data_IF_898817652853
#
_entry.id   IF_898817652853
#
_cell.length_a   1.000
_cell.length_b   1.000
_cell.length_c   1.000
_cell.angle_alpha   90.00
_cell.angle_beta   90.00
_cell.angle_gamma   90.00
#
_symmetry.space_group_name_H-M   'P 1'
#
loop_
_entity.id
_entity.type
_entity.pdbx_description
1 polymer ?
#
# COMPACT_ATOMS: atom_id res chain seq x y z
N UNK A 6 2.95 6.60 -16.06
CA UNK A 6 4.40 6.54 -15.90
C UNK A 6 4.94 5.12 -15.99
N UNK A 7 4.12 4.14 -15.62
CA UNK A 7 4.51 2.73 -15.71
C UNK A 7 3.70 1.98 -16.77
N UNK A 8 4.33 1.00 -17.41
CA UNK A 8 3.66 0.22 -18.46
C UNK A 8 3.71 -1.29 -18.19
N UNK A 9 2.84 -2.02 -18.88
CA UNK A 9 2.59 -3.44 -18.56
C UNK A 9 3.82 -4.31 -18.49
N UNK A 10 4.82 -4.05 -19.33
CA UNK A 10 6.06 -4.83 -19.26
C UNK A 10 6.74 -4.70 -17.90
N UNK A 11 6.66 -3.50 -17.31
CA UNK A 11 7.32 -3.23 -16.04
C UNK A 11 6.60 -3.85 -14.86
N UNK A 12 5.35 -4.25 -15.07
CA UNK A 12 4.52 -4.73 -13.96
C UNK A 12 5.14 -5.91 -13.22
N UNK A 13 4.92 -5.95 -11.90
CA UNK A 13 5.56 -6.92 -11.02
C UNK A 13 5.12 -6.75 -9.58
N UNK A 14 5.47 -7.71 -8.73
CA UNK A 14 5.12 -7.65 -7.33
C UNK A 14 5.70 -6.45 -6.61
N UNK A 15 4.88 -5.82 -5.77
CA UNK A 15 5.34 -4.71 -4.96
C UNK A 15 5.26 -3.37 -5.67
N UNK A 16 5.19 -3.38 -6.99
CA UNK A 16 5.09 -2.13 -7.73
C UNK A 16 3.86 -1.36 -7.28
N UNK A 17 4.03 -0.04 -7.15
CA UNK A 17 2.95 0.82 -6.64
C UNK A 17 2.45 1.70 -7.76
N UNK A 18 1.15 1.59 -8.05
CA UNK A 18 0.55 2.33 -9.15
C UNK A 18 -0.81 2.85 -8.76
N UNK A 19 -1.32 3.78 -9.56
CA UNK A 19 -2.60 4.42 -9.32
C UNK A 19 -3.67 3.74 -10.16
N UNK A 20 -4.68 3.17 -9.50
CA UNK A 20 -5.70 2.41 -10.21
C UNK A 20 -7.10 2.91 -9.87
N UNK A 21 -7.76 3.53 -10.84
CA UNK A 21 -9.05 4.15 -10.63
C UNK A 21 -8.97 5.11 -9.44
N UNK A 22 -7.97 5.99 -9.47
CA UNK A 22 -7.82 7.01 -8.44
C UNK A 22 -7.30 6.48 -7.12
N UNK A 23 -7.25 5.15 -6.97
CA UNK A 23 -6.77 4.53 -5.74
C UNK A 23 -5.30 4.11 -5.77
N UNK A 24 -4.63 4.28 -4.62
CA UNK A 24 -3.28 3.74 -4.42
C UNK A 24 -3.32 2.21 -4.41
N UNK A 25 -2.43 1.58 -5.15
CA UNK A 25 -2.39 0.11 -5.18
C UNK A 25 -0.99 -0.41 -5.24
N UNK A 26 -0.83 -1.66 -4.80
CA UNK A 26 0.43 -2.36 -4.88
C UNK A 26 0.17 -3.71 -5.52
N UNK A 27 1.01 -4.09 -6.47
CA UNK A 27 0.79 -5.32 -7.22
C UNK A 27 1.21 -6.56 -6.45
N UNK A 28 0.24 -7.44 -6.21
CA UNK A 28 0.51 -8.74 -5.62
C UNK A 28 1.18 -9.70 -6.61
N UNK A 29 0.54 -9.91 -7.76
CA UNK A 29 1.11 -10.76 -8.80
C UNK A 29 0.66 -10.36 -10.20
N UNK A 30 1.51 -10.64 -11.17
CA UNK A 30 1.26 -10.31 -12.56
C UNK A 30 1.59 -11.48 -13.48
N UNK A 31 0.68 -11.78 -14.41
CA UNK A 31 0.85 -12.92 -15.30
C UNK A 31 0.59 -12.57 -16.76
N UNK A 32 1.59 -12.77 -17.61
CA UNK A 32 1.40 -12.59 -19.04
C UNK A 32 0.75 -13.83 -19.62
N UNK A 33 -0.14 -13.61 -20.58
CA UNK A 33 -0.94 -14.68 -21.16
C UNK A 33 -1.23 -14.38 -22.62
N UNK A 34 -1.13 -15.40 -23.48
CA UNK A 34 -1.58 -15.27 -24.85
C UNK A 34 -2.68 -16.27 -25.15
N UNK A 35 -3.87 -15.77 -25.47
CA UNK A 35 -4.82 -16.80 -25.90
C UNK A 35 -4.44 -17.26 -27.30
N UNK A 36 -4.56 -18.56 -27.56
CA UNK A 36 -4.50 -19.01 -28.93
C UNK A 36 -5.77 -18.45 -29.51
N UNK A 37 -5.70 -17.80 -30.67
CA UNK A 37 -6.92 -17.16 -31.17
C UNK A 37 -7.42 -16.03 -30.27
N UNK A 38 -6.70 -14.92 -30.25
CA UNK A 38 -7.12 -13.75 -29.49
C UNK A 38 -5.94 -12.84 -29.17
N UNK A 39 -6.20 -11.68 -28.61
CA UNK A 39 -5.13 -10.76 -28.25
C UNK A 39 -4.49 -11.03 -26.89
N UNK A 40 -3.16 -10.89 -26.86
CA UNK A 40 -2.39 -11.11 -25.65
C UNK A 40 -2.60 -9.97 -24.67
N UNK A 41 -2.27 -10.22 -23.41
CA UNK A 41 -2.60 -9.30 -22.33
C UNK A 41 -2.06 -9.77 -21.01
N UNK A 42 -2.24 -8.97 -19.98
CA UNK A 42 -1.65 -9.20 -18.68
C UNK A 42 -2.68 -9.35 -17.56
N UNK A 43 -2.52 -10.38 -16.73
CA UNK A 43 -3.46 -10.67 -15.65
C UNK A 43 -2.82 -10.24 -14.35
N UNK A 44 -3.32 -9.14 -13.77
CA UNK A 44 -2.67 -8.54 -12.62
C UNK A 44 -3.53 -8.52 -11.36
N UNK A 45 -2.91 -8.78 -10.23
CA UNK A 45 -3.61 -8.69 -8.95
C UNK A 45 -3.04 -7.58 -8.09
N UNK A 46 -3.93 -6.80 -7.47
CA UNK A 46 -3.50 -5.67 -6.66
C UNK A 46 -3.95 -5.80 -5.23
N UNK A 47 -3.16 -5.23 -4.33
CA UNK A 47 -3.63 -4.92 -3.00
C UNK A 47 -3.99 -3.45 -3.09
N UNK A 48 -5.23 -3.12 -2.74
CA UNK A 48 -5.65 -1.73 -2.74
C UNK A 48 -5.35 -1.21 -1.35
N UNK A 49 -4.36 -0.32 -1.27
CA UNK A 49 -3.81 0.07 0.01
C UNK A 49 -4.79 0.91 0.81
N UNK A 50 -5.73 1.54 0.12
CA UNK A 50 -6.76 2.31 0.80
C UNK A 50 -7.78 1.41 1.50
N UNK A 51 -8.36 0.48 0.75
CA UNK A 51 -9.43 -0.37 1.28
C UNK A 51 -8.91 -1.73 1.76
N UNK A 52 -7.63 -1.98 1.57
CA UNK A 52 -7.03 -3.22 2.01
C UNK A 52 -7.49 -4.41 1.19
N UNK A 53 -8.46 -4.18 0.32
CA UNK A 53 -9.05 -5.24 -0.48
C UNK A 53 -8.20 -5.62 -1.68
N UNK A 54 -8.30 -6.89 -2.08
CA UNK A 54 -7.69 -7.38 -3.31
C UNK A 54 -8.56 -7.05 -4.51
N UNK A 55 -7.92 -6.82 -5.65
CA UNK A 55 -8.66 -6.69 -6.90
C UNK A 55 -7.82 -7.12 -8.08
N UNK A 56 -8.50 -7.56 -9.13
CA UNK A 56 -7.83 -8.22 -10.24
C UNK A 56 -8.23 -7.61 -11.56
N UNK A 57 -7.24 -7.34 -12.42
CA UNK A 57 -7.52 -6.60 -13.63
C UNK A 57 -6.58 -7.01 -14.78
N UNK A 58 -7.06 -6.89 -16.02
CA UNK A 58 -6.25 -7.24 -17.19
C UNK A 58 -5.89 -6.01 -18.01
N UNK A 59 -4.81 -6.12 -18.77
CA UNK A 59 -4.34 -5.02 -19.60
C UNK A 59 -3.77 -5.59 -20.88
N UNK A 60 -4.01 -4.91 -21.99
CA UNK A 60 -3.37 -5.33 -23.21
C UNK A 60 -1.96 -4.76 -23.16
N UNK A 61 -1.13 -5.10 -24.14
CA UNK A 61 0.29 -4.85 -24.00
C UNK A 61 0.64 -3.37 -24.08
N UNK A 62 -0.25 -2.58 -24.67
CA UNK A 62 -0.02 -1.16 -24.77
C UNK A 62 -0.13 -0.40 -23.47
N UNK A 63 -1.08 -0.81 -22.62
CA UNK A 63 -1.58 0.06 -21.56
C UNK A 63 -0.56 0.50 -20.49
N UNK A 64 -0.88 1.59 -19.81
CA UNK A 64 -0.05 2.11 -18.73
C UNK A 64 -0.89 2.46 -17.51
N UNK A 65 -0.19 2.71 -16.41
CA UNK A 65 -0.80 3.27 -15.21
C UNK A 65 0.16 4.30 -14.65
N UNK A 66 -0.37 5.37 -14.05
CA UNK A 66 0.46 6.34 -13.36
C UNK A 66 1.16 5.71 -12.16
N UNK A 67 2.41 6.10 -11.95
CA UNK A 67 3.13 5.72 -10.75
C UNK A 67 2.47 6.40 -9.58
N UNK A 68 2.49 5.74 -8.43
CA UNK A 68 2.00 6.32 -7.21
C UNK A 68 3.17 6.44 -6.24
N UNK A 69 3.27 7.56 -5.53
CA UNK A 69 4.33 7.72 -4.56
C UNK A 69 3.83 7.23 -3.21
N UNK A 70 4.37 6.09 -2.80
CA UNK A 70 3.94 5.39 -1.59
C UNK A 70 5.15 4.68 -1.02
N UNK A 71 5.31 4.70 0.30
CA UNK A 71 6.43 3.98 0.89
C UNK A 71 6.18 3.54 2.32
N UNK A 72 6.85 2.46 2.72
CA UNK A 72 6.70 1.89 4.06
C UNK A 72 7.86 2.29 4.94
N UNK A 73 7.58 3.14 5.93
CA UNK A 73 8.62 3.55 6.86
C UNK A 73 8.33 2.99 8.24
N UNK A 74 9.38 2.72 9.01
CA UNK A 74 9.19 2.24 10.38
C UNK A 74 9.13 3.40 11.34
N UNK A 75 8.15 3.36 12.24
CA UNK A 75 8.07 4.33 13.32
C UNK A 75 7.56 3.64 14.58
N UNK A 76 7.78 4.26 15.72
CA UNK A 76 7.26 3.75 16.97
C UNK A 76 5.91 4.39 17.27
N UNK A 77 4.93 3.58 17.66
CA UNK A 77 3.66 4.13 18.10
C UNK A 77 3.87 4.82 19.45
N UNK A 78 3.27 6.00 19.59
CA UNK A 78 3.40 6.77 20.81
C UNK A 78 2.11 6.73 21.63
N UNK A 79 1.06 7.38 21.13
CA UNK A 79 -0.22 7.37 21.81
C UNK A 79 -1.38 7.61 20.86
N UNK A 80 -2.59 7.56 21.41
CA UNK A 80 -3.80 7.80 20.64
C UNK A 80 -4.72 8.72 21.40
N UNK A 81 -5.35 9.66 20.70
CA UNK A 81 -6.36 10.50 21.33
C UNK A 81 -7.78 10.01 21.06
N UNK A 82 -7.90 8.89 20.37
CA UNK A 82 -9.20 8.34 20.01
C UNK A 82 -9.60 8.77 18.61
N UNK A 83 -8.96 9.83 18.13
CA UNK A 83 -9.20 10.33 16.79
C UNK A 83 -7.98 9.99 15.91
N UNK A 84 -6.82 10.51 16.27
CA UNK A 84 -5.58 10.24 15.56
C UNK A 84 -4.65 9.35 16.38
N UNK A 85 -3.84 8.56 15.70
CA UNK A 85 -2.81 7.77 16.37
C UNK A 85 -1.44 8.30 15.99
N UNK A 86 -0.47 8.21 16.90
CA UNK A 86 0.78 8.94 16.73
C UNK A 86 2.05 8.12 16.66
N UNK A 87 2.94 8.52 15.75
CA UNK A 87 4.19 7.82 15.53
C UNK A 87 5.29 8.82 15.21
N UNK A 88 6.50 8.31 15.08
CA UNK A 88 7.61 9.10 14.56
C UNK A 88 8.58 8.17 13.89
N UNK A 89 9.16 8.60 12.79
CA UNK A 89 10.10 7.76 12.09
C UNK A 89 11.17 7.35 13.08
N UNK A 90 11.65 6.12 12.92
CA UNK A 90 12.71 5.59 13.79
C UNK A 90 14.07 5.93 13.19
N UNK A 91 14.07 6.78 12.17
CA UNK A 91 15.28 7.22 11.47
C UNK A 91 15.75 8.62 11.90
N UNK A 92 15.03 9.67 11.50
CA UNK A 92 15.28 11.01 12.05
C UNK A 92 14.30 11.49 13.13
N UNK A 93 13.40 10.61 13.54
CA UNK A 93 12.37 10.93 14.54
C UNK A 93 11.30 11.93 14.08
N UNK A 94 11.09 12.07 12.78
CA UNK A 94 10.02 12.95 12.31
C UNK A 94 8.67 12.40 12.76
N UNK A 95 7.83 13.26 13.33
CA UNK A 95 6.54 12.84 13.87
C UNK A 95 5.44 12.83 12.83
N UNK A 96 4.61 11.79 12.86
CA UNK A 96 3.45 11.68 11.99
C UNK A 96 2.24 11.13 12.74
N UNK A 97 1.05 11.55 12.33
CA UNK A 97 -0.19 11.07 12.94
C UNK A 97 -1.07 10.44 11.88
N UNK A 98 -2.01 9.62 12.32
CA UNK A 98 -2.89 8.92 11.40
C UNK A 98 -4.37 9.12 11.75
N UNK A 99 -5.23 8.94 10.77
CA UNK A 99 -6.66 9.04 11.02
C UNK A 99 -7.14 7.79 11.74
N UNK A 100 -8.24 7.92 12.48
CA UNK A 100 -8.84 6.81 13.21
C UNK A 100 -8.94 5.56 12.33
N UNK A 101 -9.80 5.65 11.33
CA UNK A 101 -9.97 4.60 10.34
C UNK A 101 -8.64 4.18 9.72
N UNK A 102 -7.80 5.17 9.41
CA UNK A 102 -6.56 4.92 8.67
C UNK A 102 -5.79 3.76 9.27
N UNK A 103 -5.59 3.79 10.58
CA UNK A 103 -4.86 2.72 11.24
C UNK A 103 -5.57 1.39 10.99
N UNK A 104 -6.90 1.44 10.97
CA UNK A 104 -7.73 0.29 10.66
C UNK A 104 -7.59 -0.81 11.68
N UNK A 105 -7.37 -2.03 11.20
CA UNK A 105 -7.30 -3.21 12.07
C UNK A 105 -6.15 -3.02 13.07
N UNK A 106 -5.33 -2.04 12.77
CA UNK A 106 -4.24 -1.71 13.66
C UNK A 106 -4.63 -1.62 15.14
N UNK A 107 -5.81 -1.06 15.39
CA UNK A 107 -6.18 -0.55 16.72
C UNK A 107 -5.91 -1.45 17.92
N UNK A 108 -6.38 -2.68 17.85
CA UNK A 108 -6.33 -3.55 19.00
C UNK A 108 -4.92 -4.10 19.33
N UNK A 109 -3.96 -3.94 18.42
CA UNK A 109 -2.59 -4.41 18.65
C UNK A 109 -1.60 -3.34 19.18
N UNK A 110 -2.09 -2.15 19.53
CA UNK A 110 -1.20 -1.05 19.90
C UNK A 110 -0.56 -1.23 21.28
N UNK A 111 0.77 -1.26 21.32
CA UNK A 111 1.48 -1.18 22.58
C UNK A 111 2.37 0.06 22.54
N UNK A 112 2.13 0.97 23.46
CA UNK A 112 2.87 2.23 23.47
C UNK A 112 4.37 1.94 23.50
N UNK A 113 5.08 2.52 22.54
CA UNK A 113 6.51 2.27 22.31
C UNK A 113 6.83 1.10 21.36
N UNK A 114 5.80 0.39 20.89
CA UNK A 114 6.00 -0.61 19.85
C UNK A 114 6.50 0.07 18.58
N UNK A 115 7.36 -0.61 17.83
CA UNK A 115 7.79 -0.04 16.55
C UNK A 115 7.12 -0.74 15.37
N UNK A 116 6.41 0.05 14.58
CA UNK A 116 5.60 -0.50 13.51
C UNK A 116 6.13 -0.12 12.15
N UNK A 117 5.46 -0.63 11.13
CA UNK A 117 5.75 -0.28 9.76
C UNK A 117 4.58 0.54 9.28
N UNK A 118 4.83 1.55 8.46
CA UNK A 118 3.78 2.49 8.09
C UNK A 118 3.70 2.80 6.60
N UNK A 119 2.55 2.48 6.03
CA UNK A 119 2.28 2.70 4.62
C UNK A 119 1.87 4.15 4.40
N UNK A 120 2.59 4.84 3.54
CA UNK A 120 2.43 6.29 3.39
C UNK A 120 2.31 6.79 1.95
N UNK A 121 1.15 7.37 1.64
CA UNK A 121 0.88 7.92 0.31
C UNK A 121 0.79 9.44 0.36
N UNK A 122 1.56 10.11 -0.49
CA UNK A 122 1.48 11.56 -0.59
C UNK A 122 1.81 12.30 0.70
N UNK A 123 2.83 11.83 1.41
CA UNK A 123 3.22 12.45 2.66
C UNK A 123 2.18 12.25 3.74
N UNK A 124 1.15 11.46 3.42
CA UNK A 124 0.09 11.17 4.37
C UNK A 124 -0.07 9.66 4.54
N UNK A 125 -0.25 9.20 5.78
CA UNK A 125 -0.33 7.78 6.14
C UNK A 125 -1.65 7.09 5.77
N UNK A 126 -1.55 5.83 5.37
CA UNK A 126 -2.73 5.01 5.03
C UNK A 126 -2.91 3.83 5.97
N UNK A 127 -1.99 2.87 5.90
CA UNK A 127 -2.14 1.60 6.61
C UNK A 127 -1.07 1.38 7.69
N UNK A 128 -1.38 0.54 8.67
CA UNK A 128 -0.46 0.23 9.76
C UNK A 128 -0.29 -1.26 10.05
N UNK A 129 0.94 -1.75 9.89
CA UNK A 129 1.28 -3.16 10.16
C UNK A 129 2.33 -3.29 11.28
N UNK A 130 1.94 -3.91 12.41
CA UNK A 130 2.80 -4.16 13.59
C UNK A 130 3.85 -5.20 13.30
N UNK A 131 4.57 -5.57 14.35
CA UNK A 131 5.62 -6.59 14.26
C UNK A 131 4.99 -7.98 14.37
N UNK A 132 3.98 -8.27 13.55
CA UNK A 132 3.21 -9.49 13.74
C UNK A 132 2.73 -9.53 15.19
N UNK A 133 3.23 -10.46 15.98
CA UNK A 133 2.86 -10.51 17.40
C UNK A 133 4.00 -10.07 18.34
N UNK A 134 3.62 -9.48 19.46
CA UNK A 134 4.58 -9.05 20.48
C UNK A 134 4.31 -9.71 21.83
#
# INVERSE_FOLDING_TARGET
>A
SNAXATHSTNEFRGGLKVMVDGDPCSIIDNEFVKPGKGQAFNRVKFRNLKTGRVLERTFKSGETLPAADVVEVEMQYLYNDGEFWHFMTSENYEQHAASKEAVAEAKQWLKEEALCMVTMWNGVPLSVEPPNFVELKITETEPGVRGDTATGGTKRAKLETGAVVRVPLFLNEGEIIKVDTRRGEYVSRAK
#
